data_IF_522326855174
#
_entry.id   IF_522326855174
#
_cell.length_a   1.000
_cell.length_b   1.000
_cell.length_c   1.000
_cell.angle_alpha   90.00
_cell.angle_beta   90.00
_cell.angle_gamma   90.00
#
_symmetry.space_group_name_H-M   'P 1'
#
loop_
_entity.id
_entity.type
_entity.pdbx_description
1 polymer ?
#
# COMPACT_ATOMS: atom_id res chain seq x y z
N UNK A 1 -6.94 -24.68 -28.80
CA UNK A 1 -6.49 -25.79 -27.50
C UNK A 1 -5.29 -24.78 -26.77
N UNK A 2 -5.24 -24.63 -25.85
CA UNK A 2 -4.23 -24.08 -25.51
C UNK A 2 -3.56 -25.60 -24.46
N UNK A 3 -2.58 -25.82 -25.35
CA UNK A 3 -1.43 -26.97 -24.37
C UNK A 3 -0.91 -25.76 -23.57
N UNK A 4 -1.86 -26.44 -21.87
CA UNK A 4 -1.50 -26.09 -20.89
C UNK A 4 0.17 -26.40 -20.53
N UNK A 5 1.37 -25.78 -20.78
CA UNK A 5 2.51 -26.05 -20.39
C UNK A 5 2.53 -27.14 -18.72
N UNK A 6 2.87 -27.94 -18.87
CA UNK A 6 2.99 -28.91 -17.43
C UNK A 6 3.76 -27.83 -16.05
N UNK A 7 3.73 -26.81 -15.93
CA UNK A 7 4.54 -26.09 -15.37
C UNK A 7 4.34 -27.03 -13.73
N UNK A 8 5.52 -27.16 -13.72
CA UNK A 8 5.60 -27.73 -12.27
C UNK A 8 4.85 -26.72 -10.96
N UNK A 9 3.38 -26.95 -10.64
CA UNK A 9 3.38 -25.88 -9.57
C UNK A 9 3.61 -25.26 -8.31
N UNK A 10 3.95 -24.19 -8.07
CA UNK A 10 4.59 -23.61 -7.03
C UNK A 10 4.43 -24.10 -5.49
N UNK A 11 5.31 -24.16 -4.83
CA UNK A 11 5.59 -25.13 -3.31
C UNK A 11 4.68 -23.83 -2.80
N UNK A 12 3.40 -24.23 -1.93
CA UNK A 12 2.92 -24.02 -0.80
C UNK A 12 3.85 -23.62 0.54
N UNK A 13 4.64 -22.88 0.27
CA UNK A 13 5.37 -22.78 2.09
C UNK A 13 4.77 -22.15 2.92
N UNK A 14 4.25 -20.85 2.64
CA UNK A 14 4.14 -20.01 3.34
C UNK A 14 2.54 -20.04 3.94
N UNK A 15 2.96 -19.71 5.14
CA UNK A 15 1.76 -20.15 6.48
C UNK A 15 1.12 -18.91 6.44
N UNK A 16 -0.27 -18.73 6.90
CA UNK A 16 -0.96 -18.02 7.59
C UNK A 16 -0.67 -16.61 8.40
N UNK A 17 0.37 -16.51 9.31
CA UNK A 17 1.34 -16.10 9.61
C UNK A 17 2.25 -14.94 9.04
N UNK A 18 2.99 -15.84 8.26
CA UNK A 18 3.95 -15.23 7.04
C UNK A 18 2.82 -14.33 6.44
N UNK A 19 1.92 -14.64 5.76
CA UNK A 19 1.34 -14.18 4.67
C UNK A 19 0.59 -12.61 5.39
N UNK A 20 0.48 -12.92 6.48
CA UNK A 20 0.24 -11.63 7.00
C UNK A 20 0.75 -10.21 7.91
N UNK A 21 2.07 -11.03 8.24
CA UNK A 21 2.89 -10.26 8.24
C UNK A 21 3.58 -9.52 6.99
N UNK A 22 3.44 -10.03 5.93
CA UNK A 22 3.90 -9.74 4.86
C UNK A 22 2.78 -8.48 4.43
N UNK A 23 1.59 -9.44 4.41
CA UNK A 23 0.25 -7.89 4.11
C UNK A 23 0.31 -6.92 5.02
N UNK A 24 0.88 -7.14 6.63
CA UNK A 24 1.15 -5.84 7.30
C UNK A 24 1.64 -4.88 7.07
N UNK A 25 3.13 -5.45 6.48
CA UNK A 25 4.88 -4.98 5.74
C UNK A 25 4.08 -3.88 4.33
N UNK A 26 3.18 -4.45 3.57
CA UNK A 26 2.94 -4.53 2.21
C UNK A 26 2.27 -2.44 2.78
N UNK A 27 1.41 -2.75 3.49
CA UNK A 27 0.18 -1.67 4.15
C UNK A 27 1.22 -0.51 5.02
N UNK A 28 2.00 -1.17 6.18
CA UNK A 28 2.74 -0.28 6.56
C UNK A 28 3.50 0.81 5.93
N UNK A 29 4.10 0.89 5.08
CA UNK A 29 5.33 1.22 4.27
C UNK A 29 5.54 2.40 4.80
N UNK A 30 5.50 3.44 3.57
CA UNK A 30 5.66 4.93 3.68
C UNK A 30 4.45 5.36 4.83
N UNK A 31 3.22 4.94 4.35
CA UNK A 31 1.82 5.90 4.30
C UNK A 31 2.06 6.61 5.58
N UNK A 32 2.14 5.68 6.99
CA UNK A 32 1.63 6.19 8.35
C UNK A 32 3.32 6.92 8.83
N UNK A 33 4.64 7.07 8.26
CA UNK A 33 5.78 7.28 8.49
C UNK A 33 5.95 8.73 7.92
N UNK A 34 5.12 8.82 6.96
CA UNK A 34 5.83 10.21 6.00
C UNK A 34 4.18 11.00 5.96
N UNK A 35 3.16 9.94 5.82
CA UNK A 35 1.89 11.21 5.04
C UNK A 35 0.79 11.65 6.74
N UNK A 36 1.50 10.95 7.63
CA UNK A 36 0.48 11.18 8.85
C UNK A 36 0.34 12.76 8.62
N UNK A 37 1.95 13.53 8.76
CA UNK A 37 1.60 15.46 8.55
C UNK A 37 0.64 15.84 7.69
N UNK A 38 1.19 15.43 6.72
CA UNK A 38 0.17 15.86 5.43
C UNK A 38 -1.10 15.61 5.22
N UNK A 39 -1.64 14.39 6.16
CA UNK A 39 -2.90 14.05 6.66
C UNK A 39 -3.39 15.08 7.31
N UNK A 40 -2.80 15.65 8.53
CA UNK A 40 -2.89 15.91 10.01
C UNK A 40 -3.23 17.96 9.33
N UNK A 41 -2.02 18.20 8.17
CA UNK A 41 -2.26 19.36 7.12
C UNK A 41 -3.83 19.83 6.85
N UNK A 42 -4.73 18.88 6.39
CA UNK A 42 -5.94 18.86 6.17
C UNK A 42 -6.64 18.58 6.61
N UNK A 43 -6.64 17.57 7.86
CA UNK A 43 -7.98 16.93 8.76
C UNK A 43 -7.47 17.84 9.87
N UNK A 44 -6.90 18.22 9.98
CA UNK A 44 -6.39 19.05 11.66
C UNK A 44 -6.26 17.92 12.75
N UNK A 45 -7.09 18.18 13.78
CA UNK A 45 -7.15 17.36 15.04
C UNK A 45 -8.49 16.28 14.64
N UNK A 46 -8.60 16.49 13.77
CA UNK A 46 -9.73 15.24 12.71
C UNK A 46 -8.83 14.22 12.15
N UNK A 47 -7.28 14.15 12.08
CA UNK A 47 -6.99 13.36 11.60
C UNK A 47 -7.08 11.69 11.94
N UNK A 48 -7.30 11.66 13.21
CA UNK A 48 -7.30 9.83 13.25
C UNK A 48 -8.62 9.83 12.62
N UNK A 49 -9.89 10.28 12.67
CA UNK A 49 -10.65 10.33 12.11
C UNK A 49 -10.91 10.32 10.50
N UNK A 50 -10.08 10.95 10.10
CA UNK A 50 -9.49 10.89 8.89
C UNK A 50 -9.33 9.26 8.22
N UNK A 51 -8.16 8.44 9.38
CA UNK A 51 -7.87 7.80 9.03
C UNK A 51 -8.79 6.74 9.32
N UNK A 52 -9.88 6.83 10.25
CA UNK A 52 -10.75 5.68 10.12
C UNK A 52 -11.72 5.61 9.37
N UNK A 53 -11.99 7.03 8.26
CA UNK A 53 -13.00 7.02 7.36
C UNK A 53 -12.27 6.14 6.07
N UNK A 54 -11.04 6.73 5.69
CA UNK A 54 -10.06 5.94 4.79
C UNK A 54 -10.18 4.39 4.83
N UNK A 55 -9.94 3.67 6.36
CA UNK A 55 -10.19 2.90 6.52
C UNK A 55 -11.92 2.04 5.98
N UNK A 56 -12.86 2.71 6.19
CA UNK A 56 -13.85 2.15 6.56
C UNK A 56 -14.94 2.09 4.97
N UNK A 57 -14.01 3.46 4.20
CA UNK A 57 -13.38 2.60 2.34
C UNK A 57 -13.30 1.72 1.97
N UNK A 58 -11.96 1.44 2.76
CA UNK A 58 -10.91 0.47 2.60
C UNK A 58 -11.41 -0.78 2.70
N UNK A 59 -11.89 -1.23 3.60
CA UNK A 59 -12.60 -2.09 3.84
C UNK A 59 -13.18 -3.22 3.23
N UNK A 60 -14.51 -2.14 2.46
CA UNK A 60 -15.25 -2.78 1.42
C UNK A 60 -14.54 -3.50 0.55
N UNK A 61 -13.28 -2.78 0.30
CA UNK A 61 -12.34 -3.32 -0.90
C UNK A 61 -11.74 -4.81 -0.72
N UNK A 62 -11.29 -4.62 0.93
CA UNK A 62 -10.45 -5.72 1.44
C UNK A 62 -11.16 -7.16 1.42
N UNK A 63 -12.92 -7.10 1.93
CA UNK A 63 -14.26 -8.49 1.63
C UNK A 63 -14.08 -8.67 0.30
N UNK A 64 -13.77 -7.88 -0.57
CA UNK A 64 -14.16 -7.99 -2.09
C UNK A 64 -13.01 -9.33 -2.27
N UNK A 65 -11.51 -8.27 -1.90
CA UNK A 65 -10.20 -9.37 -2.33
C UNK A 65 -10.27 -10.38 -1.51
N UNK A 66 -11.14 -10.61 -0.36
CA UNK A 66 -11.02 -11.83 0.10
C UNK A 66 -12.04 -12.99 0.03
N UNK A 67 -13.06 -12.68 -0.70
CA UNK A 67 -13.88 -13.21 -1.60
C UNK A 67 -13.17 -13.91 -2.85
N UNK A 68 -12.46 -12.56 -3.57
CA UNK A 68 -11.86 -13.46 -4.93
C UNK A 68 -10.70 -13.91 -4.72
N UNK A 69 -10.02 -13.71 -3.63
CA UNK A 69 -8.71 -14.98 -3.45
C UNK A 69 -9.19 -15.98 -3.00
N UNK A 70 -10.26 -16.09 -2.13
CA UNK A 70 -10.87 -16.80 -2.22
C UNK A 70 -11.07 -18.31 -3.39
N UNK A 71 -12.43 -17.60 -3.22
CA UNK A 71 -12.51 -18.19 -5.27
C UNK A 71 -11.48 -19.32 -5.72
N UNK A 72 -10.55 -17.83 -6.07
CA UNK A 72 -9.36 -18.17 -7.30
C UNK A 72 -8.45 -17.73 -6.87
N UNK A 73 -7.65 -18.45 -6.04
CA UNK A 73 -5.93 -18.10 -5.35
C UNK A 73 -5.41 -18.71 -6.51
N UNK A 74 -5.14 -17.50 -7.51
CA UNK A 74 -4.09 -17.45 -8.67
C UNK A 74 -3.42 -16.24 -8.60
N UNK A 75 -2.08 -16.52 -8.64
CA UNK A 75 -0.77 -15.44 -8.57
C UNK A 75 -1.46 -14.77 -10.07
N UNK A 76 -1.70 -13.42 -10.22
CA UNK A 76 -2.00 -12.10 -11.03
C UNK A 76 -3.34 -11.82 -10.75
N UNK A 77 -3.73 -11.43 -9.49
CA UNK A 77 -5.02 -11.14 -8.99
C UNK A 77 -6.31 -10.65 -9.67
N UNK A 78 -5.72 -9.41 -9.64
CA UNK A 78 -6.82 -8.09 -10.22
C UNK A 78 -7.02 -8.41 -11.86
N UNK A 79 -6.19 -8.55 -12.62
CA UNK A 79 -6.10 -8.63 -14.31
C UNK A 79 -6.65 -10.06 -14.19
N UNK A 80 -6.05 -11.24 -13.39
CA UNK A 80 -7.50 -12.21 -13.62
C UNK A 80 -8.69 -12.13 -13.16
N UNK A 81 -9.08 -11.81 -12.02
CA UNK A 81 -10.74 -11.65 -11.77
C UNK A 81 -11.00 -10.41 -12.76
N UNK A 82 -11.10 -9.45 -13.25
CA UNK A 82 -11.47 -9.18 -14.10
C UNK A 82 -11.49 -9.64 -15.60
N UNK A 83 -10.69 -10.18 -16.04
CA UNK A 83 -10.59 -11.09 -17.31
C UNK A 83 -11.39 -12.40 -17.06
N UNK A 84 -11.90 -12.87 -15.38
CA UNK A 84 -12.70 -14.05 -15.34
C UNK A 84 -14.15 -13.55 -15.29
N UNK A 85 -14.07 -12.43 -14.90
CA UNK A 85 -15.36 -11.78 -14.73
C UNK A 85 -15.92 -11.24 -16.36
N UNK A 86 -15.15 -10.73 -16.76
CA UNK A 86 -15.67 -9.44 -18.16
C UNK A 86 -15.52 -10.53 -19.48
N UNK A 87 -14.34 -11.78 -19.32
CA UNK A 87 -14.30 -12.44 -20.89
C UNK A 87 -13.23 -11.22 -21.63
N UNK A 88 -12.95 -10.53 -20.97
CA UNK A 88 -12.50 -9.15 -22.10
C UNK A 88 -10.86 -9.20 -21.93
N UNK A 89 -10.10 -9.15 -23.11
CA UNK A 89 -8.56 -9.24 -22.77
C UNK A 89 -7.77 -7.89 -22.92
N UNK A 90 -8.85 -7.21 -22.95
CA UNK A 90 -8.28 -5.75 -23.43
C UNK A 90 -8.50 -4.91 -21.72
N UNK A 91 -9.59 -5.50 -21.03
CA UNK A 91 -9.82 -4.94 -19.70
C UNK A 91 -8.76 -5.24 -19.01
N UNK A 92 -8.60 -6.72 -19.04
CA UNK A 92 -7.54 -6.96 -18.31
C UNK A 92 -5.93 -6.65 -18.35
N UNK A 93 -5.59 -6.35 -19.73
CA UNK A 93 -4.59 -5.25 -20.10
C UNK A 93 -4.62 -4.14 -19.63
N UNK A 94 -5.68 -3.26 -19.29
CA UNK A 94 -5.81 -2.07 -18.87
C UNK A 94 -5.41 -2.27 -17.65
N UNK A 95 -5.89 -3.32 -16.39
CA UNK A 95 -6.14 -3.27 -15.07
C UNK A 95 -4.24 -3.91 -15.19
N UNK A 96 -3.71 -3.91 -15.82
CA UNK A 96 -2.59 -4.67 -15.68
C UNK A 96 -1.59 -3.35 -16.08
N UNK A 97 -1.79 -2.70 -16.35
CA UNK A 97 -1.17 -1.27 -16.96
C UNK A 97 -1.50 -0.03 -15.72
N UNK A 98 -2.75 -0.33 -15.45
CA UNK A 98 -3.05 0.55 -14.40
C UNK A 98 -2.32 0.24 -13.05
N UNK A 99 -2.26 -1.32 -12.63
CA UNK A 99 -1.53 -2.13 -11.79
C UNK A 99 -0.04 -1.70 -11.80
N UNK A 100 0.91 -1.60 -12.91
CA UNK A 100 2.02 -0.69 -13.59
C UNK A 100 2.43 0.27 -12.95
N UNK A 101 1.28 1.05 -13.03
CA UNK A 101 1.55 2.49 -12.87
C UNK A 101 1.28 2.75 -11.78
N UNK A 102 -0.09 1.78 -10.70
CA UNK A 102 0.26 2.03 -9.26
C UNK A 102 1.28 1.87 -8.97
N UNK A 103 2.41 1.13 -8.76
CA UNK A 103 3.30 0.54 -8.55
C UNK A 103 4.28 1.79 -8.46
N UNK A 104 4.98 2.32 -9.60
CA UNK A 104 4.94 2.89 -10.09
C UNK A 104 5.53 4.34 -9.52
N UNK A 105 4.32 4.62 -9.32
CA UNK A 105 3.77 6.27 -8.65
C UNK A 105 4.28 6.31 -7.61
N UNK A 106 3.54 4.90 -6.62
CA UNK A 106 3.58 4.71 -5.30
C UNK A 106 5.27 4.52 -5.17
N UNK A 107 5.48 3.76 -5.86
CA UNK A 107 7.58 3.55 -5.25
C UNK A 107 8.02 5.25 -5.34
N UNK A 108 7.58 6.13 -6.07
CA UNK A 108 7.97 7.39 -6.40
C UNK A 108 7.40 8.27 -5.10
N UNK A 109 6.32 8.22 -4.53
CA UNK A 109 6.11 8.44 -3.40
C UNK A 109 6.77 8.23 -2.05
N UNK A 110 7.01 6.94 -1.95
CA UNK A 110 7.93 6.52 -0.80
C UNK A 110 9.36 6.74 -0.73
N UNK A 111 10.17 7.03 -2.53
CA UNK A 111 11.19 7.50 -2.61
C UNK A 111 11.55 8.59 -2.02
N UNK A 112 10.06 10.02 -2.61
CA UNK A 112 10.15 11.00 -1.64
C UNK A 112 10.21 10.99 -0.04
N UNK A 113 9.29 10.20 0.49
CA UNK A 113 9.55 9.84 2.37
C UNK A 113 10.28 9.41 2.39
N UNK A 114 11.37 8.51 1.59
CA UNK A 114 12.79 8.55 2.33
C UNK A 114 13.47 9.77 2.64
N UNK A 115 13.65 10.85 2.49
CA UNK A 115 14.64 12.07 1.89
C UNK A 115 14.66 12.77 3.64
N UNK A 116 13.50 12.84 4.36
CA UNK A 116 13.14 13.20 5.45
C UNK A 116 13.92 12.39 6.48
N UNK A 117 14.06 10.97 6.82
CA UNK A 117 14.05 10.22 7.14
C UNK A 117 15.97 9.94 7.50
N UNK A 118 16.11 9.90 6.22
CA UNK A 118 18.00 9.94 5.51
C UNK A 118 18.52 10.82 6.11
N UNK A 119 18.14 12.25 6.25
CA UNK A 119 18.48 13.35 6.57
C UNK A 119 19.01 13.41 7.74
N UNK A 120 18.01 12.61 8.61
CA UNK A 120 18.89 12.49 9.95
C UNK A 120 20.01 12.06 10.44
N UNK A 121 21.20 11.24 9.36
CA UNK A 121 21.88 10.49 9.33
C UNK A 121 22.96 11.22 8.89
N UNK A 122 22.36 11.63 7.36
CA UNK A 122 23.66 12.01 6.14
C UNK A 122 22.98 13.05 5.74
N UNK A 123 23.17 14.59 5.88
CA UNK A 123 22.36 16.11 5.46
C UNK A 123 23.00 16.29 3.51
N UNK A 124 22.27 15.33 3.31
CA UNK A 124 22.18 15.88 1.42
C UNK A 124 21.11 16.27 1.40
N UNK A 125 21.54 16.74 -0.05
CA UNK A 125 20.14 17.60 -1.17
C UNK A 125 19.14 16.37 -1.17
N UNK A 126 17.79 16.67 -0.99
CA UNK A 126 16.82 15.57 -1.59
C UNK A 126 16.60 14.75 -3.14
N UNK A 127 17.35 15.50 -4.12
CA UNK A 127 17.58 14.85 -5.04
C UNK A 127 19.03 13.54 -5.20
N UNK A 128 20.18 14.17 -4.36
CA UNK A 128 20.81 13.08 -4.19
C UNK A 128 20.12 11.62 -3.30
N UNK A 129 19.57 11.92 -2.10
CA UNK A 129 18.92 10.96 -1.39
C UNK A 129 18.05 10.31 -2.28
N UNK A 130 16.57 11.21 -3.06
CA UNK A 130 16.05 10.41 -3.97
C UNK A 130 17.04 9.25 -5.29
N UNK A 131 18.03 9.57 -5.61
CA UNK A 131 19.10 9.49 -6.78
C UNK A 131 19.56 7.84 -6.20
N UNK A 132 19.95 8.18 -4.49
CA UNK A 132 20.80 6.89 -4.33
C UNK A 132 19.86 6.23 -4.09
N UNK A 133 18.92 6.10 -3.19
CA UNK A 133 17.54 5.36 -3.01
C UNK A 133 17.22 4.43 -4.15
N UNK A 134 17.16 4.90 -5.04
CA UNK A 134 16.46 4.72 -6.68
C UNK A 134 17.67 3.89 -7.00
N UNK A 135 18.51 3.99 -7.44
CA UNK A 135 19.59 3.18 -8.00
C UNK A 135 20.03 2.11 -7.18
N UNK A 136 19.97 2.43 -5.55
CA UNK A 136 19.96 0.91 -5.05
C UNK A 136 18.89 0.02 -4.65
N UNK A 137 17.54 0.14 -4.61
CA UNK A 137 16.59 -0.42 -4.96
C UNK A 137 16.55 -1.01 -6.98
N UNK A 138 16.96 -0.64 -7.60
CA UNK A 138 17.39 -0.65 -8.63
C UNK A 138 18.21 -2.12 -9.09
N UNK A 139 19.65 -1.28 -8.19
CA UNK A 139 20.36 -2.59 -8.08
C UNK A 139 20.24 -3.91 -7.73
N UNK A 140 19.43 -3.96 -6.13
CA UNK A 140 18.68 -5.09 -5.88
C UNK A 140 17.98 -6.04 -6.18
N UNK A 141 16.54 -5.23 -6.85
CA UNK A 141 16.10 -5.49 -7.59
C UNK A 141 16.37 -6.40 -9.47
N UNK A 142 17.57 -5.92 -9.69
CA UNK A 142 18.31 -6.45 -10.55
C UNK A 142 18.77 -7.41 -10.21
N UNK A 143 19.66 -7.90 -9.31
CA UNK A 143 20.58 -8.88 -8.30
C UNK A 143 19.26 -10.06 -8.48
N UNK A 144 18.30 -9.71 -8.10
CA UNK A 144 17.34 -10.77 -8.10
C UNK A 144 17.06 -11.42 -6.81
N UNK A 145 17.38 -10.33 -5.51
CA UNK A 145 17.18 -10.80 -4.37
C UNK A 145 15.33 -10.94 -4.33
N UNK A 146 15.40 -12.61 -4.30
CA UNK A 146 13.85 -12.78 -4.06
C UNK A 146 14.01 -12.24 -2.65
N UNK A 147 13.08 -11.50 -2.05
CA UNK A 147 12.77 -10.94 -0.71
C UNK A 147 11.65 -12.41 -0.02
N UNK A 148 12.60 -12.84 0.78
CA UNK A 148 12.38 -14.18 1.79
C UNK A 148 10.90 -13.69 2.45
N UNK A 149 9.92 -13.93 2.03
CA UNK A 149 8.22 -13.75 3.46
C UNK A 149 8.98 -13.58 4.87
N UNK A 150 9.77 -14.69 4.84
CA UNK A 150 10.51 -14.63 6.38
C UNK A 150 10.96 -13.50 6.61
N UNK A 151 12.16 -12.52 6.11
CA UNK A 151 12.53 -12.03 6.09
C UNK A 151 11.67 -10.29 6.04
N UNK A 152 10.63 -10.62 4.85
CA UNK A 152 9.65 -9.50 5.33
C UNK A 152 8.76 -9.12 6.51
N UNK A 153 8.87 -10.39 6.99
CA UNK A 153 8.07 -10.89 8.22
C UNK A 153 8.70 -10.12 9.69
N UNK A 154 10.14 -10.41 9.61
CA UNK A 154 11.28 -9.66 10.32
C UNK A 154 11.34 -8.51 10.22
N UNK A 155 11.06 -7.23 9.07
CA UNK A 155 11.03 -6.37 8.85
C UNK A 155 9.86 -5.76 9.50
N UNK A 156 8.77 -6.29 9.00
CA UNK A 156 7.07 -5.63 9.40
C UNK A 156 7.34 -5.62 10.65
N UNK A 157 7.85 -6.90 11.93
CA UNK A 157 7.82 -6.68 12.70
C UNK A 157 8.68 -5.80 13.96
N UNK A 158 9.80 -5.36 13.27
CA UNK A 158 10.57 -4.33 13.45
C UNK A 158 9.45 -2.77 13.15
N UNK A 159 9.12 -2.45 12.35
CA UNK A 159 8.60 -1.33 11.82
C UNK A 159 7.10 -1.33 13.18
N UNK A 160 6.32 -2.56 13.17
CA UNK A 160 4.93 -2.47 13.94
C UNK A 160 5.72 -2.27 15.51
N UNK A 161 7.26 -2.78 15.49
CA UNK A 161 7.69 -2.49 17.25
C UNK A 161 8.43 -0.82 17.35
N UNK A 162 8.39 -0.32 16.10
CA UNK A 162 8.83 1.37 16.21
C UNK A 162 7.36 2.48 16.26
N UNK A 163 6.29 1.83 15.71
CA UNK A 163 4.82 2.38 15.75
C UNK A 163 4.44 2.00 17.03
N UNK A 164 4.83 1.11 17.54
CA UNK A 164 4.01 0.74 19.37
C UNK A 164 5.29 1.74 20.42
N UNK A 165 6.51 1.81 20.13
CA UNK A 165 7.42 2.60 20.69
C UNK A 165 6.81 3.93 20.70
N UNK A 166 6.19 4.64 19.69
CA UNK A 166 5.46 5.57 19.29
C UNK A 166 4.34 5.88 20.54
N UNK A 167 3.40 5.45 20.19
CA UNK A 167 2.23 4.80 20.85
C UNK A 167 2.76 5.05 22.63
N UNK A 168 3.57 3.74 22.82
CA UNK A 168 4.05 3.71 24.04
C UNK A 168 4.61 5.52 24.61
N UNK A 169 5.33 5.82 23.89
CA UNK A 169 5.77 7.00 24.70
C UNK A 169 4.94 8.22 24.71
N UNK A 170 3.45 8.19 23.59
CA UNK A 170 2.42 9.24 23.86
C UNK A 170 1.62 9.18 25.66
N UNK A 171 1.67 7.99 25.75
CA UNK A 171 0.87 7.17 27.05
C UNK A 171 0.18 8.52 28.08
N UNK A 172 1.67 9.21 28.12
CA UNK A 172 1.21 9.99 29.46
C UNK A 172 0.65 11.30 28.76
N UNK A 173 0.57 11.37 27.73
CA UNK A 173 -0.65 12.66 27.08
C UNK A 173 -1.99 12.43 26.66
N UNK A 174 -2.48 11.12 26.97
CA UNK A 174 -3.84 10.43 26.65
C UNK A 174 -4.45 11.52 27.20
N UNK A 175 -4.39 11.89 28.57
CA UNK A 175 -5.27 12.51 29.36
C UNK A 175 -5.39 14.13 29.57
N UNK A 176 -4.84 14.52 27.71
CA UNK A 176 -4.77 15.92 27.56
C UNK A 176 -5.76 15.70 26.17
N UNK A 177 -5.95 14.45 25.76
CA UNK A 177 -6.66 14.41 24.47
C UNK A 177 -8.40 15.14 24.66
N UNK A 178 -9.07 14.92 26.16
CA UNK A 178 -10.44 15.41 26.21
C UNK A 178 -10.33 16.96 26.03
N UNK A 179 -8.95 17.88 26.36
CA UNK A 179 -8.69 19.10 26.18
C UNK A 179 -8.43 19.83 24.54
N UNK A 180 -7.88 18.22 23.60
CA UNK A 180 -7.72 18.78 22.49
C UNK A 180 -8.97 18.76 21.53
N UNK A 181 -9.80 18.20 22.41
CA UNK A 181 -11.07 17.29 21.38
C UNK A 181 -11.72 18.95 21.58
N UNK A 182 -11.91 19.41 23.08
CA UNK A 182 -12.86 20.68 22.86
C UNK A 182 -11.57 21.86 22.62
N UNK A 183 -10.48 21.62 22.39
CA UNK A 183 -10.59 22.84 20.98
C UNK A 183 -10.57 22.61 19.80
N UNK A 184 -11.62 21.48 19.14
CA UNK A 184 -11.88 21.38 17.80
C UNK A 184 -12.97 22.35 17.16
N UNK A 185 -12.48 22.82 16.05
CA UNK A 185 -13.74 23.31 15.67
C UNK A 185 -15.22 22.55 15.50
N UNK A 186 -16.01 23.01 15.77
CA UNK A 186 -17.55 22.70 15.56
C UNK A 186 -17.54 21.83 14.16
N UNK A 187 -18.68 20.75 14.11
CA UNK A 187 -18.36 20.66 12.11
C UNK A 187 -19.18 21.16 11.63
N UNK A 188 -18.99 21.97 11.31
CA UNK A 188 -18.86 23.35 9.64
C UNK A 188 -18.50 22.14 8.25
N UNK A 189 -19.39 23.18 7.26
CA UNK A 189 -19.00 22.32 5.82
C UNK A 189 -17.43 22.30 5.69
N UNK A 190 -16.55 23.26 6.84
CA UNK A 190 -14.97 23.40 5.86
C UNK A 190 -14.28 22.27 6.56
N UNK A 191 -15.02 22.19 7.95
CA UNK A 191 -14.11 20.66 8.60
C UNK A 191 -14.28 19.39 8.03
N UNK A 192 -15.62 19.15 7.76
CA UNK A 192 -16.03 17.96 6.75
C UNK A 192 -15.63 17.87 5.68
N UNK A 193 -14.99 18.99 4.94
CA UNK A 193 -14.35 18.71 3.60
C UNK A 193 -12.99 18.60 4.02
N UNK A 194 -11.99 18.85 5.08
CA UNK A 194 -10.93 18.56 5.57
C UNK A 194 -10.67 17.46 5.62
N UNK A 195 -11.42 16.91 6.48
CA UNK A 195 -11.87 15.49 6.78
C UNK A 195 -11.46 14.38 5.42
N UNK A 196 -12.56 14.73 4.47
CA UNK A 196 -12.91 14.19 3.81
C UNK A 196 -10.92 13.84 2.63
N UNK A 197 -10.38 15.35 2.76
CA UNK A 197 -9.27 15.39 2.09
C UNK A 197 -8.06 14.72 3.03
N UNK A 198 -8.25 14.78 3.74
CA UNK A 198 -7.29 14.51 4.78
C UNK A 198 -7.35 12.70 4.79
N UNK A 199 -8.94 12.00 4.64
CA UNK A 199 -9.10 10.59 4.00
C UNK A 199 -8.54 10.14 3.04
N UNK A 200 -8.70 11.36 1.96
CA UNK A 200 -7.90 10.82 0.31
C UNK A 200 -6.99 10.46 0.71
N UNK A 201 -5.86 11.20 1.35
CA UNK A 201 -4.24 11.31 1.38
C UNK A 201 -4.08 10.07 2.12
N UNK A 202 -5.00 9.93 3.24
CA UNK A 202 -4.89 8.69 3.79
C UNK A 202 -5.13 7.26 3.81
N UNK A 203 -6.26 7.50 2.38
CA UNK A 203 -6.44 5.83 1.55
C UNK A 203 -5.17 5.15 1.51
N UNK A 204 -4.23 6.05 1.02
CA UNK A 204 -2.88 5.54 0.57
C UNK A 204 -2.22 4.77 1.46
N UNK A 205 -2.00 4.66 2.61
CA UNK A 205 -1.66 4.45 3.72
C UNK A 205 -2.25 3.03 3.66
N UNK A 206 -3.50 3.06 3.51
CA UNK A 206 -3.99 1.32 3.45
C UNK A 206 -3.69 0.18 1.87
N UNK A 207 -3.28 1.04 1.07
CA UNK A 207 -2.69 0.51 -0.40
C UNK A 207 -1.72 -0.55 0.48
N UNK A 208 -1.90 -2.11 0.07
CA UNK A 208 -0.97 -2.90 -0.55
C UNK A 208 -1.40 -4.57 0.44
N UNK A 209 -2.61 -4.24 0.76
CA UNK A 209 -3.40 -5.67 0.93
C UNK A 209 -3.47 -6.37 -0.27
N UNK A 210 -3.85 -5.74 -1.36
CA UNK A 210 -3.98 -6.43 -2.77
C UNK A 210 -2.94 -7.13 -3.45
N UNK A 211 -1.61 -6.68 -2.52
CA UNK A 211 -0.34 -7.43 -3.34
C UNK A 211 -0.40 -8.71 -2.55
N UNK A 212 -0.80 -8.41 -1.37
CA UNK A 212 -0.78 -10.33 -0.80
C UNK A 212 -1.41 -11.65 -1.70
N UNK A 213 -2.37 -11.29 -3.03
CA UNK A 213 -3.39 -11.83 -3.53
C UNK A 213 -2.25 -12.26 -4.78
N UNK A 214 -0.75 -11.55 -4.84
CA UNK A 214 0.19 -12.18 -6.15
C UNK A 214 1.13 -13.06 -5.84
N UNK A 215 0.76 -13.92 -4.09
CA UNK A 215 1.69 -14.64 -3.71
C UNK A 215 0.85 -15.94 -3.28
N UNK A 216 -0.82 -16.16 -4.05
CA UNK A 216 -1.69 -16.66 -2.87
C UNK A 216 -1.57 -17.74 -3.54
N UNK A 217 -0.75 -18.67 -4.70
CA UNK A 217 -0.13 -19.86 -5.32
C UNK A 217 1.06 -20.18 -3.86
N UNK A 218 1.83 -19.68 -3.24
CA UNK A 218 2.57 -20.06 -2.47
C UNK A 218 2.17 -20.36 -0.87
N UNK A 219 0.77 -19.89 -0.49
CA UNK A 219 -0.17 -20.12 0.63
C UNK A 219 -0.04 -21.31 0.73
N UNK A 220 -0.38 -22.20 1.75
CA UNK A 220 -0.99 -23.04 2.37
C UNK A 220 -2.21 -22.56 2.99
N UNK A 221 -3.17 -23.55 1.96
CA UNK A 221 -4.81 -23.43 2.17
C UNK A 221 -5.03 -22.36 1.55
N UNK A 222 -4.69 -21.85 1.01
CA UNK A 222 -5.14 -20.63 0.59
C UNK A 222 -6.50 -19.84 0.53
N UNK A 223 -7.23 -20.47 0.18
CA UNK A 223 -9.11 -20.68 0.16
C UNK A 223 -9.38 -19.94 1.61
N UNK A 224 -8.19 -20.53 2.84
CA UNK A 224 -9.30 -19.98 3.78
C UNK A 224 -7.89 -18.94 4.65
N UNK A 225 -6.79 -19.50 4.13
CA UNK A 225 -5.40 -18.68 5.07
C UNK A 225 -5.08 -16.96 4.53
N UNK A 226 -5.70 -16.70 2.96
CA UNK A 226 -5.36 -15.79 2.22
C UNK A 226 -6.57 -14.30 3.00
N UNK A 227 -7.68 -14.74 2.99
CA UNK A 227 -8.90 -13.84 3.65
C UNK A 227 -8.80 -13.65 5.14
N UNK A 228 -8.33 -14.55 5.91
CA UNK A 228 -7.82 -14.39 7.19
C UNK A 228 -6.48 -13.31 7.40
N UNK A 229 -5.48 -14.03 6.08
CA UNK A 229 -4.62 -12.77 6.64
C UNK A 229 -4.64 -11.40 6.33
N UNK A 230 -5.46 -11.10 5.30
CA UNK A 230 -6.32 -10.01 4.78
C UNK A 230 -6.79 -8.92 5.94
N UNK A 231 -8.34 -9.51 6.40
CA UNK A 231 -8.36 -8.81 7.25
C UNK A 231 -7.74 -8.93 8.74
N UNK A 232 -6.80 -9.62 8.81
CA UNK A 232 -5.62 -9.57 10.18
C UNK A 232 -4.97 -8.24 9.80
N UNK A 233 -4.37 -8.20 8.87
CA UNK A 233 -3.03 -7.48 8.51
C UNK A 233 -4.30 -5.76 8.54
N UNK A 234 -5.37 -5.97 7.56
CA UNK A 234 -5.83 -4.45 7.72
C UNK A 234 -6.42 -3.74 9.24
N UNK A 235 -6.50 -4.93 9.95
CA UNK A 235 -6.99 -4.69 11.30
C UNK A 235 -5.93 -4.14 12.06
N UNK A 236 -4.91 -4.73 11.97
CA UNK A 236 -3.87 -4.32 12.68
C UNK A 236 -3.11 -2.85 11.88
N UNK A 237 -3.12 -2.66 10.98
CA UNK A 237 -3.04 -1.32 10.44
C UNK A 237 -3.85 0.03 11.01
N UNK A 238 -5.14 -0.75 10.70
CA UNK A 238 -6.25 0.59 11.12
C UNK A 238 -6.21 0.72 12.75
N UNK A 239 -5.69 -0.04 13.20
CA UNK A 239 -5.48 -0.02 15.04
C UNK A 239 -3.94 0.95 15.03
N UNK A 240 -3.16 0.55 14.35
CA UNK A 240 -1.89 1.01 14.76
C UNK A 240 -1.78 2.63 14.11
N UNK A 241 -2.75 2.62 12.87
CA UNK A 241 -2.66 4.17 12.29
C UNK A 241 -3.47 5.41 12.79
N UNK A 242 -4.71 4.65 13.62
CA UNK A 242 -5.71 5.41 14.36
C UNK A 242 -4.76 5.97 15.74
N UNK A 243 -4.15 4.76 16.33
CA UNK A 243 -3.53 5.32 17.44
C UNK A 243 -2.21 6.02 17.26
N UNK A 244 -1.02 6.03 16.31
CA UNK A 244 -0.01 6.95 15.98
C UNK A 244 -0.57 7.87 15.53
N UNK A 245 -1.63 8.21 15.07
CA UNK A 245 -2.37 9.65 14.65
C UNK A 245 -2.74 10.23 15.92
N UNK A 246 -3.32 9.54 16.89
CA UNK A 246 -4.07 10.12 17.89
C UNK A 246 -2.46 10.43 18.70
N UNK A 247 -1.27 9.51 19.26
CA UNK A 247 -0.22 10.10 19.80
C UNK A 247 0.61 11.30 18.84
N UNK A 248 0.41 11.07 17.82
CA UNK A 248 0.94 12.36 17.24
C UNK A 248 0.33 13.70 17.76
N UNK A 249 -1.27 13.79 17.53
CA UNK A 249 -1.61 14.73 17.43
C UNK A 249 -1.65 15.48 19.22
N UNK A 250 -1.63 14.29 20.23
CA UNK A 250 -1.65 14.20 21.43
C UNK A 250 -0.06 14.82 22.14
N UNK A 251 0.72 15.14 21.07
CA UNK A 251 2.34 15.58 22.11
C UNK A 251 2.97 16.73 21.17
N UNK A 252 2.47 16.65 19.30
CA UNK A 252 3.00 17.61 18.95
C UNK A 252 1.96 18.39 18.08
N UNK A 253 2.34 20.12 18.51
CA UNK A 253 1.54 21.11 17.98
C UNK A 253 1.02 21.06 16.23
N UNK A 254 0.13 21.42 15.83
CA UNK A 254 -0.36 20.72 14.85
C UNK A 254 0.64 21.05 13.11
N UNK A 255 0.52 22.97 13.77
CA UNK A 255 1.90 23.00 12.69
C UNK A 255 3.30 22.67 12.32
N UNK A 256 3.49 21.72 13.72
CA UNK A 256 4.60 21.65 13.43
C UNK A 256 4.39 19.87 12.65
N UNK A 257 3.60 19.58 13.41
CA UNK A 257 3.20 17.94 12.90
C UNK A 257 3.28 18.35 11.11
N UNK A 258 2.36 18.93 10.48
CA UNK A 258 1.77 19.40 9.15
C UNK A 258 3.06 19.33 8.36
N UNK A 259 3.96 20.49 8.86
CA UNK A 259 5.80 20.82 8.10
C UNK A 259 6.71 19.80 7.90
N UNK A 260 6.19 18.87 8.67
CA UNK A 260 7.71 17.58 9.20
C UNK A 260 7.62 16.65 8.30
N UNK A 261 8.65 16.85 7.72
CA UNK A 261 9.03 15.45 6.39
C UNK A 261 9.35 14.17 7.30
N UNK A 262 9.45 14.29 8.27
CA UNK A 262 10.13 13.16 9.32
C UNK A 262 9.04 12.93 10.61
N UNK A 263 8.06 12.86 10.41
CA UNK A 263 6.98 13.17 11.84
C UNK A 263 7.26 12.60 12.97
N UNK A 264 7.55 11.02 12.98
CA UNK A 264 7.92 10.00 13.63
C UNK A 264 9.35 10.59 14.71
N UNK A 265 10.13 10.68 13.67
CA UNK A 265 11.56 11.37 14.06
C UNK A 265 11.92 12.59 15.06
N UNK A 266 10.15 13.27 14.37
CA UNK A 266 10.17 14.84 15.13
C UNK A 266 9.55 14.72 16.48
N UNK A 267 8.56 14.15 16.36
CA UNK A 267 7.85 13.43 17.66
C UNK A 267 8.58 12.82 18.59
N UNK A 268 9.96 11.86 18.06
CA UNK A 268 10.83 11.27 19.22
C UNK A 268 11.71 12.48 19.82
N UNK A 269 12.60 13.57 19.00
CA UNK A 269 13.34 14.61 19.30
C UNK A 269 12.08 15.66 20.56
N UNK A 270 11.08 15.60 20.26
CA UNK A 270 10.04 16.39 21.20
C UNK A 270 10.01 15.67 22.27
N UNK A 271 9.53 14.66 22.54
CA UNK A 271 10.09 13.30 23.75
C UNK A 271 11.28 13.35 24.41
N UNK A 272 12.38 13.97 23.78
CA UNK A 272 13.41 14.12 24.94
C UNK A 272 14.21 12.67 24.05
N UNK A 273 13.90 11.69 23.08
CA UNK A 273 14.54 10.58 22.54
C UNK A 273 15.40 10.87 21.17
N UNK A 274 15.80 10.00 21.37
CA UNK A 274 16.71 9.64 19.86
C UNK A 274 15.97 9.54 18.88
N UNK A 275 15.61 10.52 18.09
CA UNK A 275 15.66 9.98 16.69
C UNK A 275 15.96 9.45 15.76
N UNK A 276 16.90 8.89 16.00
CA UNK A 276 17.89 7.75 15.09
C UNK A 276 17.05 6.74 15.26
N UNK A 277 16.86 6.07 16.71
CA UNK A 277 16.30 4.46 16.23
C UNK A 277 15.11 4.58 15.19
N UNK A 278 13.89 5.26 15.81
CA UNK A 278 12.37 5.15 14.99
C UNK A 278 13.00 6.04 13.09
N UNK A 279 14.02 6.65 12.77
CA UNK A 279 14.53 7.17 11.54
C UNK A 279 15.51 5.73 11.13
N UNK A 280 16.08 4.88 11.90
CA UNK A 280 16.66 3.78 11.15
C UNK A 280 15.44 2.88 10.73
N UNK A 281 14.25 2.40 11.66
CA UNK A 281 13.17 2.01 11.40
C UNK A 281 12.44 1.89 10.37
N UNK A 282 12.63 3.51 10.24
CA UNK A 282 11.62 4.29 8.83
C UNK A 282 12.25 3.81 7.36
N UNK A 283 13.42 3.84 7.85
CA UNK A 283 13.96 4.19 6.26
C UNK A 283 14.52 2.57 5.83
N UNK A 284 14.40 1.17 7.16
CA UNK A 284 14.52 0.20 6.41
C UNK A 284 12.98 -0.50 5.50
N UNK A 285 11.87 0.28 6.59
CA UNK A 285 10.61 0.32 6.22
C UNK A 285 9.89 0.49 4.65
N UNK A 286 10.69 2.01 4.93
CA UNK A 286 10.91 2.67 3.14
C UNK A 286 11.13 1.87 1.97
N UNK A 287 12.35 1.58 2.42
CA UNK A 287 13.31 0.55 1.79
C UNK A 287 12.60 -0.58 1.07
N UNK A 288 12.02 -1.44 1.81
CA UNK A 288 11.53 -2.60 1.87
C UNK A 288 9.91 -2.27 1.21
N UNK A 289 8.81 -1.35 1.58
CA UNK A 289 7.43 -1.00 0.57
C UNK A 289 8.43 -0.56 -0.69
N UNK A 290 9.22 0.37 -0.82
CA UNK A 290 9.38 1.18 -2.20
C UNK A 290 10.02 -0.17 -3.18
N UNK A 291 10.69 -1.04 -2.75
CA UNK A 291 11.29 -2.42 -3.63
C UNK A 291 10.43 -3.47 -3.85
N UNK A 292 9.40 -3.83 -3.09
CA UNK A 292 8.61 -4.36 -3.02
C UNK A 292 7.57 -4.33 -4.40
N UNK A 293 7.32 -2.57 -4.59
CA UNK A 293 6.74 -2.34 -5.33
C UNK A 293 7.83 -2.09 -7.38
N UNK A 294 8.87 -1.98 -7.06
CA UNK A 294 9.65 -2.07 -8.32
C UNK A 294 9.81 -3.61 -8.45
N UNK A 295 9.92 -4.52 -7.73
CA UNK A 295 9.43 -5.93 -7.97
C UNK A 295 8.67 -6.35 -8.69
N UNK A 296 7.07 -6.20 -8.47
CA UNK A 296 5.52 -6.06 -8.82
C UNK A 296 5.69 -5.59 -10.05
N UNK A 297 5.89 -3.87 -9.83
CA UNK A 297 5.97 -3.81 -11.43
C UNK A 297 6.53 -4.43 -12.98
N UNK A 298 7.85 -4.25 -12.42
CA UNK A 298 9.06 -5.25 -12.94
C UNK A 298 8.22 -6.61 -13.73
N UNK A 299 7.78 -7.00 -12.50
CA UNK A 299 6.86 -8.16 -13.07
C UNK A 299 5.71 -8.62 -13.45
N UNK A 300 4.99 -7.63 -13.53
CA UNK A 300 3.91 -7.18 -14.01
C UNK A 300 4.07 -7.46 -15.41
N UNK A 301 4.94 -6.29 -16.12
CA UNK A 301 5.30 -5.67 -17.30
C UNK A 301 6.30 -7.00 -18.35
N UNK A 302 6.68 -7.42 -17.64
CA UNK A 302 7.26 -8.74 -17.72
C UNK A 302 6.52 -10.26 -18.37
N UNK A 303 4.95 -10.37 -17.26
CA UNK A 303 4.25 -11.15 -17.72
C UNK A 303 3.43 -10.78 -18.65
N UNK A 304 3.03 -9.50 -18.75
CA UNK A 304 2.22 -8.81 -19.93
C UNK A 304 3.24 -8.50 -21.35
N UNK A 305 4.18 -8.79 -21.72
CA UNK A 305 5.46 -9.12 -22.80
C UNK A 305 5.48 -10.45 -22.93
N UNK A 306 5.52 -11.32 -22.64
CA UNK A 306 5.28 -12.49 -22.33
C UNK A 306 4.05 -12.86 -23.16
N UNK A 307 2.46 -12.45 -22.73
CA UNK A 307 1.34 -12.58 -23.14
C UNK A 307 0.86 -11.67 -24.49
N UNK A 308 1.75 -10.80 -25.08
CA UNK A 308 2.32 -10.41 -26.51
C UNK A 308 1.46 -8.76 -26.27
N UNK A 309 1.55 -8.68 -24.47
CA UNK A 309 0.57 -7.11 -24.57
C UNK A 309 1.35 -5.93 -24.27
N UNK A 310 2.75 -6.35 -23.83
CA UNK A 310 3.59 -5.47 -23.53
C UNK A 310 4.29 -5.65 -24.79
N UNK A 311 5.60 -4.58 -25.03
CA UNK A 311 6.49 -4.64 -25.66
C UNK A 311 7.39 -5.34 -25.82
N UNK A 312 8.06 -6.44 -26.80
CA UNK A 312 8.70 -7.81 -26.41
C UNK A 312 10.18 -7.65 -25.80
N UNK A 313 10.64 -6.61 -25.85
CA UNK A 313 11.33 -6.56 -24.72
C UNK A 313 11.37 -6.33 -23.68
N UNK A 314 10.80 -5.79 -22.96
CA UNK A 314 10.55 -6.20 -21.78
C UNK A 314 9.80 -7.43 -21.16
N UNK A 315 9.85 -8.20 -22.30
CA UNK A 315 9.94 -9.84 -21.76
C UNK A 315 11.22 -11.03 -21.74
N UNK A 316 12.65 -10.12 -21.82
CA UNK A 316 13.78 -10.68 -21.75
C UNK A 316 14.12 -10.58 -20.47
N UNK A 317 14.87 -11.84 -19.68
CA UNK A 317 15.24 -11.77 -18.82
C UNK A 317 16.91 -12.53 -18.50
N UNK A 318 17.26 -11.64 -17.85
CA UNK A 318 19.04 -12.10 -17.89
C UNK A 318 19.68 -13.56 -17.33
N UNK A 319 20.22 -14.11 -18.13
CA UNK A 319 20.27 -15.70 -17.73
C UNK A 319 21.06 -16.00 -16.34
N UNK A 320 21.68 -15.03 -15.92
CA UNK A 320 21.92 -15.75 -14.45
C UNK A 320 20.87 -15.17 -12.97
N UNK A 321 20.43 -13.96 -13.08
CA UNK A 321 19.80 -13.53 -11.91
C UNK A 321 18.27 -14.02 -12.12
N UNK A 322 18.19 -14.05 -13.86
CA UNK A 322 16.67 -14.86 -14.01
C UNK A 322 16.18 -13.59 -14.01
N UNK A 323 16.10 -12.31 -13.68
CA UNK A 323 15.38 -11.33 -13.36
C UNK A 323 15.09 -10.62 -14.79
N UNK A 324 13.72 -9.77 -14.60
CA UNK A 324 13.77 -8.89 -16.09
C UNK A 324 14.34 -7.34 -16.00
N UNK A 325 15.69 -7.34 -16.59
CA UNK A 325 16.63 -6.24 -16.15
C UNK A 325 15.89 -5.24 -16.84
N UNK A 326 15.64 -4.95 -18.30
CA UNK A 326 14.88 -4.14 -18.91
C UNK A 326 13.72 -3.45 -18.70
N UNK A 327 13.02 -4.06 -17.95
CA UNK A 327 11.55 -4.15 -17.37
C UNK A 327 11.91 -2.76 -16.04
N UNK A 328 12.65 -3.91 -15.29
CA UNK A 328 13.05 -2.65 -13.52
C UNK A 328 14.07 -1.60 -14.30
N UNK A 329 14.84 -1.60 -15.01
CA UNK A 329 15.87 -0.52 -15.64
C UNK A 329 14.21 0.91 -16.16
N UNK A 330 12.92 0.33 -16.74
CA UNK A 330 12.26 1.36 -16.92
C UNK A 330 11.75 1.28 -15.97
N UNK A 331 10.93 1.03 -15.22
CA UNK A 331 10.20 0.89 -13.69
C UNK A 331 11.25 2.11 -13.06
N UNK A 332 12.47 1.83 -12.62
CA UNK A 332 13.16 2.63 -11.69
C UNK A 332 13.34 3.73 -12.66
N UNK A 333 13.71 3.89 -13.90
CA UNK A 333 13.64 5.46 -14.67
C UNK A 333 12.56 6.32 -14.21
N UNK A 334 10.91 5.44 -14.93
CA UNK A 334 10.19 6.45 -14.54
C UNK A 334 10.11 6.19 -12.95
N UNK A 335 10.07 5.87 -11.75
CA UNK A 335 10.24 6.41 -10.61
C UNK A 335 11.27 7.28 -10.45
N UNK A 336 12.43 7.44 -11.15
CA UNK A 336 13.04 8.36 -10.48
C UNK A 336 12.78 9.88 -11.43
N UNK A 337 12.12 10.07 -12.55
CA UNK A 337 11.47 11.34 -12.94
C UNK A 337 10.51 11.85 -12.16
N UNK A 338 9.70 11.03 -11.78
CA UNK A 338 8.57 10.71 -11.11
C UNK A 338 8.86 11.61 -9.21
N UNK A 339 9.73 10.79 -8.62
CA UNK A 339 10.10 10.89 -7.66
C UNK A 339 11.01 12.76 -7.56
N UNK A 340 11.99 13.02 -8.75
CA UNK A 340 12.55 14.40 -8.97
C UNK A 340 11.31 15.25 -9.09
N UNK A 341 10.55 14.81 -9.76
CA UNK A 341 9.54 15.80 -10.72
C UNK A 341 8.11 16.02 -9.77
N UNK A 342 7.49 15.59 -8.61
CA UNK A 342 6.21 15.60 -8.35
C UNK A 342 6.61 15.28 -6.47
N UNK A 343 5.67 16.03 -6.07
CA UNK A 343 5.97 15.92 -4.15
C UNK A 343 5.16 14.47 -3.99
N UNK A 344 5.17 14.11 -2.27
CA UNK A 344 4.56 13.21 -2.06
C UNK A 344 3.00 13.19 -1.99
N UNK A 345 2.56 14.23 -1.55
CA UNK A 345 1.06 14.55 -1.39
C UNK A 345 0.40 14.53 -3.01
N UNK A 346 0.85 14.87 -3.95
CA UNK A 346 0.83 14.62 -5.51
C UNK A 346 0.70 12.92 -6.08
N UNK A 347 1.81 12.43 -5.68
CA UNK A 347 2.25 11.29 -5.65
C UNK A 347 1.83 10.20 -5.46
N UNK A 348 1.15 10.27 -3.87
CA UNK A 348 0.08 9.63 -3.13
C UNK A 348 -1.55 9.63 -3.58
N UNK A 349 -2.05 11.09 -4.25
CA UNK A 349 -3.24 11.68 -4.66
C UNK A 349 -3.59 10.12 -5.93
N UNK A 350 -2.42 10.70 -6.72
CA UNK A 350 -2.37 9.72 -8.24
C UNK A 350 -2.77 8.45 -8.28
N UNK A 351 -1.78 8.02 -7.01
CA UNK A 351 -1.60 6.31 -6.38
C UNK A 351 -3.11 6.03 -6.64
N UNK A 352 -3.56 6.89 -5.33
CA UNK A 352 -5.15 6.28 -5.12
C UNK A 352 -6.04 6.49 -5.96
N UNK A 353 -6.09 7.63 -7.09
CA UNK A 353 -6.90 7.91 -8.14
C UNK A 353 -6.93 6.29 -9.05
N UNK A 354 -5.56 6.00 -9.31
CA UNK A 354 -5.53 4.92 -10.08
C UNK A 354 -6.12 3.80 -9.33
N UNK A 355 -5.70 3.24 -7.84
CA UNK A 355 -6.08 2.24 -7.40
C UNK A 355 -7.85 2.05 -7.58
N UNK A 356 -8.37 3.55 -6.83
CA UNK A 356 -9.86 3.38 -6.85
C UNK A 356 -10.27 3.20 -8.22
N UNK A 357 -9.87 3.22 -9.55
CA UNK A 357 -10.26 2.81 -10.28
C UNK A 357 -10.35 0.88 -11.42
N UNK A 358 -9.45 0.83 -10.40
CA UNK A 358 -8.79 -0.52 -10.43
C UNK A 358 -9.63 -1.12 -9.31
N UNK A 359 -10.24 -0.74 -8.03
CA UNK A 359 -11.19 -1.21 -6.88
C UNK A 359 -12.27 -1.66 -7.25
N UNK A 360 -13.04 -0.47 -7.89
CA UNK A 360 -14.64 -0.30 -8.71
C UNK A 360 -14.43 -1.27 -10.05
N UNK A 361 -13.32 -1.67 -10.20
CA UNK A 361 -13.50 -2.82 -11.15
C UNK A 361 -13.57 -3.97 -10.67
N UNK A 362 -12.78 -4.26 -9.74
CA UNK A 362 -12.65 -6.01 -8.71
C UNK A 362 -13.66 -6.01 -7.94
N UNK A 363 -14.90 -4.63 -7.54
CA UNK A 363 -16.28 -4.66 -7.13
C UNK A 363 -17.32 -5.41 -8.44
N UNK A 364 -17.14 -4.61 -9.50
CA UNK A 364 -17.86 -5.19 -10.55
C UNK A 364 -17.47 -6.70 -10.95
N UNK A 365 -16.18 -6.85 -10.80
CA UNK A 365 -15.86 -8.19 -11.48
C UNK A 365 -16.85 -9.01 -10.76
N UNK A 366 -16.62 -8.93 -9.13
CA UNK A 366 -17.22 -9.75 -7.84
C UNK A 366 -18.85 -9.73 -7.87
N UNK A 367 -19.48 -8.44 -8.36
CA UNK A 367 -21.05 -8.04 -8.42
C UNK A 367 -21.33 -8.99 -9.45
N UNK A 368 -20.81 -9.22 -10.66
CA UNK A 368 -20.86 -9.92 -11.92
C UNK A 368 -21.35 -11.70 -11.68
N UNK A 369 -19.92 -11.96 -10.92
CA UNK A 369 -19.67 -13.39 -10.52
C UNK A 369 -20.33 -13.93 -9.88
N UNK A 370 -20.98 -13.06 -9.04
CA UNK A 370 -21.77 -13.61 -7.49
C UNK A 370 -23.27 -13.99 -8.48
N UNK A 371 -23.97 -12.58 -9.63
CA UNK A 371 -25.37 -12.92 -10.37
C UNK A 371 -24.92 -13.73 -11.08
N UNK A 372 -24.24 -14.28 -11.86
CA UNK A 372 -23.86 -15.42 -12.56
C UNK A 372 -23.78 -17.04 -11.73
N UNK A 373 -24.03 -17.01 -9.99
CA UNK A 373 -24.08 -17.96 -9.99
C UNK A 373 -23.05 -18.91 -9.55
N UNK A 374 -21.81 -18.91 -9.81
CA UNK A 374 -20.56 -19.07 -9.55
C UNK A 374 -20.40 -19.51 -8.40
N UNK A 375 -20.79 -20.23 -7.27
CA UNK A 375 -20.42 -20.83 -6.13
C UNK A 375 -19.65 -21.94 -6.31
N UNK A 376 -18.63 -21.38 -5.43
CA UNK A 376 -17.23 -22.21 -4.78
C UNK A 376 -17.95 -22.56 -3.59
N UNK A 377 -18.40 -24.05 -2.99
CA UNK A 377 -18.40 -24.47 -2.09
C UNK A 377 -17.71 -24.61 -0.78
N UNK A 378 -15.91 -24.20 -1.16
CA UNK A 378 -15.08 -24.46 -0.35
C UNK A 378 -14.69 -23.00 0.15
N UNK A 379 -14.95 -21.42 -0.78
CA UNK A 379 -14.92 -20.05 -1.01
C UNK A 379 -15.60 -19.31 0.47
N UNK A 380 -14.60 -18.21 0.78
CA UNK A 380 -15.24 -17.47 1.30
C UNK A 380 -16.78 -16.62 0.82
N UNK A 381 -17.36 -16.45 1.73
CA UNK A 381 -18.71 -15.86 0.75
C UNK A 381 -19.52 -15.01 1.42
N UNK A 382 -19.65 -13.55 1.20
CA UNK A 382 -19.62 -12.44 2.10
C UNK A 382 -21.11 -12.10 1.26
N UNK A 383 -21.93 -11.06 1.70
CA UNK A 383 -23.43 -10.44 1.23
C UNK A 383 -22.80 -9.74 -0.33
N UNK A 384 -23.72 -10.11 -1.03
CA UNK A 384 -23.57 -9.37 -2.62
C UNK A 384 -23.80 -7.62 -2.15
N UNK A 385 -24.12 -7.14 -0.93
CA UNK A 385 -24.25 -5.60 -0.45
C UNK A 385 -22.64 -5.05 -0.35
N UNK A 386 -21.92 -5.51 0.33
CA UNK A 386 -20.37 -5.49 0.47
C UNK A 386 -19.51 -4.81 -1.05
N UNK A 387 -19.75 -5.66 -2.02
CA UNK A 387 -19.10 -5.22 -3.01
C UNK A 387 -20.14 -4.21 -4.40
N UNK A 388 -21.29 -3.96 -3.66
CA UNK A 388 -21.89 -2.94 -4.21
C UNK A 388 -22.04 -1.57 -3.53
N UNK A 389 -21.88 -1.53 -2.06
CA UNK A 389 -21.27 -0.44 -1.77
C UNK A 389 -20.00 -0.31 -1.77
N UNK A 390 -19.09 -1.21 -1.81
CA UNK A 390 -17.56 -0.53 -2.01
C UNK A 390 -17.44 -0.04 -3.23
N UNK A 391 -18.30 -0.35 -4.60
CA UNK A 391 -18.70 0.26 -5.84
C UNK A 391 -18.90 1.83 -5.83
N UNK A 392 -20.00 2.06 -5.19
CA UNK A 392 -20.21 3.07 -5.09
C UNK A 392 -19.44 4.26 -4.14
N UNK A 393 -18.91 3.70 -2.67
CA UNK A 393 -18.36 4.74 -1.94
C UNK A 393 -16.69 4.79 -2.91
N UNK A 394 -16.04 3.61 -3.36
CA UNK A 394 -14.53 3.88 -4.09
C UNK A 394 -14.95 5.18 -5.42
N UNK A 395 -16.44 4.78 -5.72
CA UNK A 395 -16.79 5.88 -7.25
C UNK A 395 -16.40 7.13 -6.30
N UNK A 396 -17.72 7.64 -5.33
CA UNK A 396 -17.93 8.77 -4.40
C UNK A 396 -16.72 9.47 -4.41
N UNK A 397 -15.93 8.20 -3.66
CA UNK A 397 -14.43 8.74 -3.11
C UNK A 397 -13.42 9.46 -4.73
N UNK A 398 -13.07 8.67 -5.50
CA UNK A 398 -12.87 9.32 -6.58
C UNK A 398 -13.22 10.54 -6.87
N UNK A 399 -14.61 10.79 -6.70
CA UNK A 399 -15.44 11.77 -7.69
C UNK A 399 -14.47 13.22 -6.37
N UNK A 400 -14.62 12.60 -5.09
CA UNK A 400 -13.93 13.88 -4.22
C UNK A 400 -12.95 14.61 -4.22
N UNK A 401 -12.24 13.35 -4.84
CA UNK A 401 -10.30 14.16 -5.45
C UNK A 401 -10.34 15.31 -6.62
N UNK A 402 -11.92 15.69 -7.28
CA UNK A 402 -11.77 16.94 -7.73
C UNK A 402 -12.89 17.75 -7.29
N UNK A 403 -13.31 17.89 -6.49
CA UNK A 403 -14.03 18.79 -6.20
C UNK A 403 -13.16 19.29 -5.01
#
# INVERSE_FOLDING_TARGET
>A
MFEMDESIPLKRSLSQLLVMFYGLGTILGAGIYVLVGKVAAKAGIYTPFAFLLAAGIALFTAVSYAELSSRFPKSAGEAFYVQHAFAKAWLSRIVGWMVVLTGVVSAAAITRGFTGYFQLFIPLPDWACILLLVLVMGFIAIWGIKESAFMVMLITLIEVLGLVIIIYLAHDQIGSLPALFDKAESFSVDVLTGIGAGAFLAFYSYIGFEDMVNVAEEIKDPERNLPRAIFLAFGIATVLYFLVALAMLSTMPLPILAASDAPLATFMNMKGHSSLVIGFISLIAIVNGALAQVIMASRVMYGMAKQGTAPHYLGQVYAKTQTPVIATLVVVTIILILALGFNIEGLAKITSLIILVVFMLIHAALIKIKVRREVDVKAAAYSIAFPIVGLITSFLFFISAFI
#
